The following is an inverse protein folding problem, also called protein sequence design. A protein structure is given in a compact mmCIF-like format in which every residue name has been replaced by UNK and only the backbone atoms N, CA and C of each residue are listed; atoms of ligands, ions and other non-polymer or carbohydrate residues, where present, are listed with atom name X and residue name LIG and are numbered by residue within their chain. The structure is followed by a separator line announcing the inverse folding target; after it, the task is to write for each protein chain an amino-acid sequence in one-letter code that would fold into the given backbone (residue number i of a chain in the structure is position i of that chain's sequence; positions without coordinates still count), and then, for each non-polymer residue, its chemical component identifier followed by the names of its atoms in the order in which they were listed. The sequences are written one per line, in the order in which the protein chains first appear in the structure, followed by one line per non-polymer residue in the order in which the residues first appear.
data_IF_718191990187
#
_entry.id   IF_718191990187
#
_cell.length_a   1.000
_cell.length_b   1.000
_cell.length_c   1.000
_cell.angle_alpha   90.00
_cell.angle_beta   90.00
_cell.angle_gamma   90.00
#
_symmetry.space_group_name_H-M   'P 1'
#
loop_
_entity.id
_entity.type
_entity.pdbx_description
1 polymer ?
#
# COMPACT_ATOMS: atom_id res chain seq x y z
N UNK A 1 -30.35 -41.45 -26.78
CA UNK A 1 -30.08 -40.18 -25.74
C UNK A 1 -29.43 -41.00 -24.61
N UNK A 2 -29.67 -41.61 -23.85
CA UNK A 2 -28.39 -42.01 -22.61
C UNK A 2 -27.50 -41.75 -23.15
N UNK A 3 -26.64 -42.23 -24.32
CA UNK A 3 -25.53 -42.59 -24.59
C UNK A 3 -24.35 -40.61 -24.43
N UNK A 4 -25.41 -39.81 -25.50
CA UNK A 4 -24.90 -38.66 -25.62
C UNK A 4 -24.54 -37.88 -24.36
N UNK A 5 -25.62 -38.24 -23.18
CA UNK A 5 -24.86 -37.11 -21.62
C UNK A 5 -23.79 -37.84 -21.19
N UNK A 6 -22.85 -38.77 -21.65
CA UNK A 6 -22.15 -39.91 -20.63
C UNK A 6 -20.84 -38.89 -21.21
N UNK A 7 -20.60 -38.63 -22.66
CA UNK A 7 -19.70 -37.72 -23.05
C UNK A 7 -19.36 -36.23 -23.36
N UNK A 8 -20.77 -35.81 -22.96
CA UNK A 8 -21.01 -34.09 -23.05
C UNK A 8 -20.67 -33.66 -21.45
N UNK A 9 -21.12 -34.53 -20.30
CA UNK A 9 -20.89 -34.41 -19.28
C UNK A 9 -19.30 -34.25 -18.76
N UNK A 10 -18.42 -35.12 -19.14
CA UNK A 10 -17.16 -34.96 -18.76
C UNK A 10 -16.00 -33.87 -19.35
N UNK A 11 -16.96 -33.84 -20.45
CA UNK A 11 -16.13 -32.33 -21.21
C UNK A 11 -16.42 -30.84 -20.84
N UNK A 12 -17.46 -30.49 -20.37
CA UNK A 12 -18.10 -29.99 -19.78
C UNK A 12 -17.50 -29.29 -18.23
N UNK A 13 -16.91 -30.65 -17.78
CA UNK A 13 -16.44 -30.90 -16.14
C UNK A 13 -14.91 -30.97 -16.54
N UNK A 14 -14.67 -30.78 -17.75
CA UNK A 14 -13.14 -30.50 -17.94
C UNK A 14 -12.56 -29.27 -18.35
N UNK A 15 -13.84 -28.46 -19.20
CA UNK A 15 -13.45 -27.19 -19.39
C UNK A 15 -13.62 -26.11 -18.45
N UNK A 16 -14.36 -26.53 -16.95
CA UNK A 16 -14.40 -25.68 -15.78
C UNK A 16 -13.37 -26.17 -14.68
N UNK A 17 -12.41 -27.51 -15.16
CA UNK A 17 -11.51 -27.53 -14.58
C UNK A 17 -9.85 -26.84 -14.81
N UNK A 18 -10.24 -26.01 -16.20
CA UNK A 18 -9.26 -25.30 -16.89
C UNK A 18 -8.82 -23.98 -16.29
N UNK A 19 -9.66 -23.29 -15.86
CA UNK A 19 -9.22 -21.96 -15.60
C UNK A 19 -8.58 -22.18 -13.96
N UNK A 20 -7.09 -22.15 -14.44
CA UNK A 20 -6.57 -21.82 -13.16
C UNK A 20 -6.26 -20.07 -13.15
N UNK A 21 -6.79 -19.26 -12.83
CA UNK A 21 -6.66 -18.24 -12.44
C UNK A 21 -5.47 -17.91 -11.63
N UNK A 22 -4.27 -17.05 -11.72
CA UNK A 22 -3.51 -17.35 -10.71
C UNK A 22 -3.61 -15.96 -9.94
N UNK A 23 -4.10 -16.46 -8.52
CA UNK A 23 -4.32 -15.12 -8.07
C UNK A 23 -2.78 -14.63 -7.31
N UNK A 24 -2.39 -13.21 -8.45
CA UNK A 24 -1.48 -12.89 -7.91
C UNK A 24 -1.45 -11.51 -6.78
N UNK A 25 -1.38 -11.83 -5.44
CA UNK A 25 -1.68 -11.06 -4.58
C UNK A 25 -0.12 -9.81 -4.68
N UNK A 26 -0.07 -8.79 -4.61
CA UNK A 26 0.85 -7.83 -4.89
C UNK A 26 0.46 -6.84 -3.56
N UNK A 27 1.42 -6.90 -2.32
CA UNK A 27 1.73 -6.61 -1.08
C UNK A 27 2.48 -5.21 -1.00
N UNK A 28 1.97 -4.49 -0.28
CA UNK A 28 2.80 -3.52 0.82
C UNK A 28 3.01 -4.48 2.15
N UNK A 29 3.96 -4.10 2.48
CA UNK A 29 4.36 -5.01 3.90
C UNK A 29 3.98 -3.62 5.08
N UNK A 30 4.59 -2.56 4.65
CA UNK A 30 4.18 -1.16 5.52
C UNK A 30 4.81 0.30 4.89
N UNK A 31 4.25 1.14 5.60
CA UNK A 31 4.47 2.19 5.40
C UNK A 31 4.43 3.37 6.43
N UNK A 32 5.04 4.47 5.99
CA UNK A 32 5.44 5.73 7.67
C UNK A 32 4.38 6.66 6.99
N UNK A 33 4.06 7.10 7.55
CA UNK A 33 3.23 8.84 7.48
C UNK A 33 3.47 9.45 8.22
N UNK A 34 4.77 10.89 7.76
CA UNK A 34 5.47 11.74 8.37
C UNK A 34 4.93 13.33 8.05
N UNK A 35 4.19 14.64 8.86
CA UNK A 35 3.98 15.45 9.19
C UNK A 35 5.36 16.67 9.45
N UNK A 36 5.38 17.64 8.50
CA UNK A 36 6.06 18.90 8.82
C UNK A 36 5.00 20.24 9.00
N UNK A 37 5.16 21.22 9.99
CA UNK A 37 4.00 22.40 10.20
C UNK A 37 5.14 23.37 8.92
N UNK A 38 4.68 23.64 7.77
CA UNK A 38 5.13 24.61 6.90
C UNK A 38 4.53 25.46 6.89
N UNK A 39 3.33 26.84 7.73
CA UNK A 39 2.25 27.34 7.59
C UNK A 39 2.80 28.56 7.80
N UNK A 40 2.29 29.51 7.32
CA UNK A 40 2.41 31.17 6.76
C UNK A 40 1.30 31.73 7.62
N UNK A 41 1.43 33.11 7.43
CA UNK A 41 0.65 34.06 7.71
C UNK A 41 -1.09 33.89 6.59
N UNK A 42 -0.30 33.38 5.90
CA UNK A 42 -2.13 32.82 4.89
C UNK A 42 -2.84 31.75 5.04
N UNK A 43 -1.88 31.29 5.52
CA UNK A 43 -1.96 29.48 5.60
C UNK A 43 -1.48 28.75 6.89
N UNK A 44 -2.26 29.09 8.10
CA UNK A 44 -1.66 28.97 9.56
C UNK A 44 -1.76 27.80 10.32
N UNK A 45 -2.04 26.50 9.58
CA UNK A 45 -2.61 25.78 9.52
C UNK A 45 -1.82 24.34 8.38
N UNK A 46 -0.88 24.62 8.08
CA UNK A 46 -0.20 23.89 6.87
C UNK A 46 0.67 23.57 6.65
N UNK A 47 0.07 21.69 6.98
CA UNK A 47 1.13 20.75 6.84
C UNK A 47 1.79 20.08 5.43
N UNK A 48 3.54 19.92 5.09
CA UNK A 48 3.90 19.17 4.20
C UNK A 48 3.39 17.49 4.99
N UNK A 49 3.14 16.75 4.33
CA UNK A 49 2.79 15.54 4.66
C UNK A 49 3.85 14.33 3.59
N UNK A 50 4.50 13.91 3.96
CA UNK A 50 4.96 12.61 3.11
C UNK A 50 4.80 11.20 3.54
N UNK A 51 4.49 10.31 2.60
CA UNK A 51 4.19 8.91 2.67
C UNK A 51 5.31 7.94 2.36
N UNK A 52 5.74 7.83 2.72
CA UNK A 52 6.76 6.01 2.91
C UNK A 52 5.88 4.75 2.11
N UNK A 53 6.20 4.53 1.14
CA UNK A 53 5.46 2.68 1.01
C UNK A 53 6.20 1.72 1.00
N UNK A 54 6.30 0.90 1.96
CA UNK A 54 7.58 -0.08 1.87
C UNK A 54 6.58 -1.55 0.60
N UNK A 55 7.53 -1.74 -0.30
CA UNK A 55 7.22 -2.95 -1.17
C UNK A 55 8.20 -4.19 -0.87
N UNK A 56 7.66 -4.97 -1.01
CA UNK A 56 8.96 -6.83 -1.54
C UNK A 56 8.34 -7.06 -2.93
N UNK A 57 9.93 -7.42 -3.59
CA UNK A 57 9.52 -8.15 -4.98
C UNK A 57 9.18 -9.83 -4.58
N UNK A 58 8.70 -10.36 -3.50
CA UNK A 58 8.80 -11.25 -3.32
C UNK A 58 7.69 -12.33 -4.20
N UNK A 59 6.16 -11.68 -4.05
CA UNK A 59 5.05 -11.87 -4.42
C UNK A 59 4.77 -11.51 -5.71
N UNK A 60 4.97 -10.78 -6.01
CA UNK A 60 4.84 -9.97 -7.74
C UNK A 60 4.91 -8.84 -7.93
N UNK A 61 5.42 -8.05 -9.08
CA UNK A 61 5.94 -6.75 -9.30
C UNK A 61 4.20 -6.12 -9.30
N UNK A 62 4.52 -5.18 -8.10
CA UNK A 62 3.51 -3.59 -8.20
C UNK A 62 3.04 -2.98 -9.21
N UNK A 63 2.24 -2.49 -10.66
CA UNK A 63 2.62 -1.41 -10.79
C UNK A 63 2.68 -0.25 -9.99
N UNK A 64 3.57 0.48 -10.76
CA UNK A 64 4.18 2.11 -10.81
C UNK A 64 3.19 3.04 -9.46
N UNK A 65 4.08 3.13 -8.06
CA UNK A 65 2.38 4.12 -7.36
C UNK A 65 3.44 5.64 -7.44
N UNK A 66 2.58 5.91 -8.59
CA UNK A 66 2.35 7.58 -8.74
C UNK A 66 1.58 8.70 -7.98
N UNK A 67 0.41 7.92 -7.02
CA UNK A 67 -0.10 8.63 -6.29
C UNK A 67 -0.70 8.16 -5.49
N UNK A 68 -1.31 8.47 -4.43
CA UNK A 68 -2.88 8.18 -3.18
C UNK A 68 -3.16 9.16 -2.73
N UNK A 69 -4.08 9.13 -1.51
CA UNK A 69 -4.91 9.73 -0.78
C UNK A 69 -4.91 9.86 0.52
N UNK A 70 -4.76 10.48 1.34
CA UNK A 70 -4.66 10.84 2.56
C UNK A 70 -5.64 11.07 3.37
N UNK A 71 -6.43 10.30 4.05
CA UNK A 71 -7.44 10.75 4.83
C UNK A 71 -7.06 11.62 6.02
N UNK A 72 -7.32 12.36 6.56
CA UNK A 72 -7.66 13.55 7.50
C UNK A 72 -9.15 13.70 8.30
N UNK A 73 -9.04 12.96 9.34
CA UNK A 73 -10.06 13.09 10.02
C UNK A 73 -9.78 13.74 12.25
N UNK A 74 -11.01 14.27 12.49
CA UNK A 74 -11.04 15.09 13.55
C UNK A 74 -11.88 14.72 14.40
N UNK A 75 -12.10 14.75 15.73
CA UNK A 75 -13.58 15.58 16.23
C UNK A 75 -14.10 17.14 15.62
N UNK A 76 -13.40 17.88 15.28
CA UNK A 76 -13.24 19.04 15.34
C UNK A 76 -14.33 19.14 14.40
N UNK A 77 -13.91 18.52 12.82
CA UNK A 77 -13.93 19.47 11.26
C UNK A 77 -14.23 17.90 10.96
N UNK A 78 -15.01 18.09 9.47
CA UNK A 78 -14.86 17.16 8.47
C UNK A 78 -13.51 16.51 7.65
N UNK A 79 -14.21 15.21 7.61
CA UNK A 79 -13.38 14.10 6.88
C UNK A 79 -12.46 14.70 5.62
N UNK A 80 -11.42 15.33 5.59
CA UNK A 80 -11.11 15.73 4.03
C UNK A 80 -9.95 14.59 3.32
N UNK A 81 -9.75 14.63 2.10
CA UNK A 81 -8.84 13.55 1.17
C UNK A 81 -8.10 14.48 0.21
N UNK A 82 -6.59 14.33 0.81
CA UNK A 82 -5.78 14.75 0.47
C UNK A 82 -5.01 14.70 -0.81
N UNK A 83 -4.75 14.69 -1.97
CA UNK A 83 -3.96 14.27 -2.92
C UNK A 83 -2.75 13.80 -2.81
N UNK A 84 -1.98 12.88 -3.01
CA UNK A 84 -0.27 12.83 -2.55
C UNK A 84 -0.36 12.55 -4.35
N UNK A 85 1.53 12.57 -4.51
CA UNK A 85 1.85 12.69 -5.86
C UNK A 85 3.09 12.41 -5.34
N UNK A 86 3.80 12.00 -6.63
CA UNK A 86 5.66 11.11 -6.39
C UNK A 86 6.49 12.04 -5.47
N UNK A 87 7.16 12.33 -4.41
CA UNK A 87 7.65 13.17 -3.79
C UNK A 87 8.47 13.62 -4.61
N UNK A 88 9.12 14.88 -5.12
CA UNK A 88 9.63 15.57 -5.95
C UNK A 88 11.34 15.26 -6.16
N UNK A 89 12.25 14.53 -7.13
CA UNK A 89 13.42 14.23 -6.83
C UNK A 89 13.62 12.82 -6.02
N UNK A 90 12.77 12.02 -6.26
CA UNK A 90 12.20 10.73 -5.80
C UNK A 90 12.23 9.69 -7.53
N UNK A 91 12.25 8.63 -7.64
CA UNK A 91 11.74 7.19 -8.64
C UNK A 91 10.24 7.22 -8.47
N UNK A 92 9.18 7.32 -9.22
CA UNK A 92 8.39 6.43 -9.03
C UNK A 92 8.02 5.20 -9.08
N UNK A 93 9.16 4.73 -9.66
CA UNK A 93 8.80 3.20 -9.09
C UNK A 93 9.57 2.85 -8.30
N UNK A 94 9.79 3.54 -6.79
CA UNK A 94 10.52 3.52 -5.74
C UNK A 94 12.08 2.84 -5.98
N UNK A 95 12.68 3.02 -4.58
CA UNK A 95 14.21 2.98 -5.11
C UNK A 95 14.07 2.06 -3.80
N UNK A 96 15.50 0.95 -3.79
CA UNK A 96 16.07 -0.09 -2.69
C UNK A 96 16.25 1.31 -1.51
N UNK A 97 15.63 0.33 0.02
CA UNK A 97 16.07 0.80 0.80
C UNK A 97 17.73 0.58 0.99
N UNK A 98 18.12 2.01 1.80
CA UNK A 98 19.60 1.81 1.83
C UNK A 98 19.83 0.94 2.89
N UNK A 99 21.18 -0.38 2.50
CA UNK A 99 22.12 -0.71 3.40
C UNK A 99 21.36 -2.44 3.59
N UNK A 100 20.37 -2.79 2.74
CA UNK A 100 19.73 -3.66 3.21
C UNK A 100 20.16 -5.03 2.94
N UNK A 101 21.24 -4.96 2.60
CA UNK A 101 22.35 -6.07 2.57
C UNK A 101 23.59 -6.10 4.06
N UNK A 102 23.77 -5.14 5.16
CA UNK A 102 24.49 -4.95 5.77
C UNK A 102 24.42 -6.14 6.71
N UNK A 103 23.59 -6.83 6.84
CA UNK A 103 23.22 -7.76 8.34
C UNK A 103 22.70 -9.45 7.57
N UNK A 104 22.90 -9.33 5.94
CA UNK A 104 22.58 -10.88 5.75
C UNK A 104 23.89 -12.16 5.89
N UNK A 105 23.18 -12.52 6.56
CA UNK A 105 24.15 -13.93 6.80
C UNK A 105 24.63 -14.55 5.44
N UNK A 106 25.90 -14.92 5.04
CA UNK A 106 26.19 -15.02 3.55
C UNK A 106 25.78 -16.53 3.58
N UNK A 107 25.86 -17.44 4.63
CA UNK A 107 25.43 -18.68 4.31
C UNK A 107 23.89 -19.06 4.64
N UNK A 108 23.21 -18.30 4.74
CA UNK A 108 21.56 -18.66 5.22
C UNK A 108 20.79 -18.80 3.14
N UNK A 109 20.74 -19.87 2.89
CA UNK A 109 20.01 -20.18 1.45
C UNK A 109 18.60 -19.43 1.13
N UNK A 110 18.26 -18.73 2.09
CA UNK A 110 16.85 -18.10 2.27
C UNK A 110 17.48 -16.61 1.55
N UNK A 111 16.16 -16.65 0.31
CA UNK A 111 16.30 -15.34 -0.52
C UNK A 111 16.48 -14.07 0.05
N UNK A 112 17.33 -13.52 -0.31
CA UNK A 112 16.79 -12.32 0.08
C UNK A 112 16.37 -11.81 -0.63
N UNK A 113 15.12 -11.22 0.11
CA UNK A 113 13.97 -10.21 -0.57
C UNK A 113 14.02 -8.75 -0.83
N UNK A 114 14.42 -8.12 -1.38
CA UNK A 114 15.01 -6.06 -1.62
C UNK A 114 13.53 -6.15 -1.09
N UNK A 115 13.34 -4.54 -0.14
CA UNK A 115 12.21 -3.78 -0.09
C UNK A 115 13.24 -2.70 -0.82
N UNK A 116 11.52 -1.91 -1.52
CA UNK A 116 11.43 -1.04 -1.97
C UNK A 116 10.84 -0.16 -1.64
N UNK A 117 10.79 1.48 -1.73
CA UNK A 117 10.58 2.71 -0.95
C UNK A 117 9.79 3.51 -2.15
N UNK A 118 8.68 3.29 -2.02
CA UNK A 118 7.81 4.55 -2.84
C UNK A 118 7.35 5.88 -2.00
N UNK A 119 7.85 6.95 -2.15
CA UNK A 119 8.11 8.38 -1.60
C UNK A 119 6.87 9.21 -2.68
N UNK A 120 5.54 9.31 -1.66
CA UNK A 120 4.42 10.18 -1.93
C UNK A 120 4.56 11.68 -0.87
N UNK A 121 4.16 12.57 -1.33
CA UNK A 121 4.06 13.86 -0.54
C UNK A 121 2.80 14.57 -1.21
N UNK A 122 2.03 15.66 -0.56
CA UNK A 122 1.29 16.19 -0.60
C UNK A 122 1.21 17.43 0.48
N UNK A 123 0.42 18.37 0.59
CA UNK A 123 0.49 19.81 0.83
C UNK A 123 -1.19 19.42 1.93
N UNK A 124 -1.14 19.85 2.52
CA UNK A 124 -2.94 19.42 3.96
C UNK A 124 -3.12 21.21 4.59
N UNK A 125 -4.61 21.75 4.27
CA UNK A 125 -4.25 23.18 5.29
C UNK A 125 -5.68 22.56 6.30
N UNK A 126 -4.96 22.32 7.61
CA UNK A 126 -6.11 21.93 8.25
C UNK A 126 -6.99 23.28 8.70
N UNK A 127 -8.38 22.92 9.00
CA UNK A 127 -9.37 23.92 9.21
C UNK A 127 -9.51 24.79 10.59
N UNK A 128 -8.43 24.41 11.71
CA UNK A 128 -8.05 24.88 12.47
C UNK A 128 -7.58 24.48 13.58
N UNK A 129 -7.42 24.63 14.83
CA UNK A 129 -7.09 23.78 16.00
C UNK A 129 -7.65 23.24 16.43
N UNK A 130 -7.73 21.64 16.54
CA UNK A 130 -7.94 20.61 17.01
C UNK A 130 -7.12 19.64 17.50
N UNK A 131 -7.47 18.63 18.57
CA UNK A 131 -6.09 18.32 19.24
C UNK A 131 -6.29 16.51 18.98
N UNK A 132 -6.98 16.08 17.94
CA UNK A 132 -7.03 15.08 17.69
C UNK A 132 -7.04 14.19 16.59
N UNK A 133 -6.23 15.40 15.35
CA UNK A 133 -6.56 15.02 13.95
C UNK A 133 -5.45 13.85 13.47
N UNK A 134 -5.91 13.11 12.95
CA UNK A 134 -5.34 11.87 12.79
C UNK A 134 -5.83 11.46 10.87
N UNK A 135 -3.80 11.22 10.65
CA UNK A 135 -3.83 11.17 9.36
C UNK A 135 -4.02 9.98 8.91
N UNK A 136 -4.76 9.45 8.21
CA UNK A 136 -4.30 7.94 7.56
C UNK A 136 -4.52 7.86 5.66
N UNK A 137 -2.89 6.97 5.02
CA UNK A 137 -3.22 6.52 3.97
C UNK A 137 -3.80 5.12 3.71
N UNK A 138 -4.77 5.18 2.80
CA UNK A 138 -5.64 4.34 2.59
C UNK A 138 -5.22 3.91 1.45
N UNK A 139 -4.87 2.35 0.63
CA UNK A 139 -3.95 2.19 -0.68
C UNK A 139 -5.27 0.53 -0.50
N UNK A 140 -5.51 0.96 -1.49
CA UNK A 140 -6.79 0.35 -2.43
C UNK A 140 -6.21 -1.59 -3.06
N UNK A 141 -5.53 -2.14 -2.19
CA UNK A 141 -4.31 -3.12 -2.42
C UNK A 141 -3.70 -3.66 -0.95
N UNK A 142 -3.66 -4.84 -1.41
CA UNK A 142 -3.74 -6.02 -0.42
C UNK A 142 -2.35 -5.52 0.41
N UNK A 143 -2.43 -5.23 1.66
CA UNK A 143 -1.41 -5.40 2.50
C UNK A 143 -1.26 -6.91 3.33
N UNK A 144 0.14 -7.49 3.32
CA UNK A 144 0.26 -8.84 4.08
C UNK A 144 -0.38 -9.02 5.30
N UNK A 145 -1.06 -10.10 5.34
CA UNK A 145 -1.32 -10.30 6.78
C UNK A 145 0.07 -10.21 7.60
N UNK A 146 0.09 -9.89 8.65
CA UNK A 146 0.80 -9.55 9.77
C UNK A 146 0.56 -10.51 10.72
N UNK A 147 1.00 -11.57 10.57
CA UNK A 147 0.67 -12.63 11.54
C UNK A 147 1.33 -12.51 13.34
N UNK A 148 2.28 -11.59 13.85
CA UNK A 148 2.48 -11.21 15.13
C UNK A 148 1.48 -10.30 15.11
N UNK A 149 0.68 -9.67 14.74
CA UNK A 149 -0.91 -8.67 15.73
C UNK A 149 -1.79 -9.43 15.80
N UNK A 150 -2.03 -9.83 16.84
CA UNK A 150 -3.35 -10.48 16.84
C UNK A 150 -4.89 -9.37 17.10
N UNK A 151 -5.68 -9.36 16.47
CA UNK A 151 -6.98 -8.67 16.12
C UNK A 151 -6.66 -7.63 14.66
N UNK A 152 -6.15 -8.26 13.83
CA UNK A 152 -6.35 -7.32 12.75
C UNK A 152 -7.52 -7.45 12.05
N UNK A 153 -8.05 -6.64 12.15
CA UNK A 153 -9.40 -6.66 11.12
C UNK A 153 -9.21 -5.66 10.30
N UNK A 154 -9.01 -6.15 8.70
CA UNK A 154 -8.28 -5.68 7.42
C UNK A 154 -8.86 -4.47 7.56
N UNK A 155 -10.13 -4.06 7.82
CA UNK A 155 -10.63 -2.48 7.50
C UNK A 155 -9.23 -1.77 8.58
N UNK A 156 -8.55 -0.81 8.06
CA UNK A 156 -8.15 0.38 8.02
C UNK A 156 -9.16 1.30 8.76
N UNK A 157 -8.93 2.19 9.76
CA UNK A 157 -9.67 3.39 10.04
C UNK A 157 -10.11 3.97 8.70
#
# INVERSE_FOLDING_TARGET
MKRFYNFVLPLFLGLLLGFSSDLNAAHLIGGEVTYEYIGTTQFPHRYRVNVVLHRTTRWTPFDVITGGALCVRSSCFPNQNVPLSVKPGTPAQGQPVPNQTECIDPNNNQQFTPVIEHFLQGTVDLPGLCADYTFGYVFVCCRIPIGNITNYSGNGP
#
